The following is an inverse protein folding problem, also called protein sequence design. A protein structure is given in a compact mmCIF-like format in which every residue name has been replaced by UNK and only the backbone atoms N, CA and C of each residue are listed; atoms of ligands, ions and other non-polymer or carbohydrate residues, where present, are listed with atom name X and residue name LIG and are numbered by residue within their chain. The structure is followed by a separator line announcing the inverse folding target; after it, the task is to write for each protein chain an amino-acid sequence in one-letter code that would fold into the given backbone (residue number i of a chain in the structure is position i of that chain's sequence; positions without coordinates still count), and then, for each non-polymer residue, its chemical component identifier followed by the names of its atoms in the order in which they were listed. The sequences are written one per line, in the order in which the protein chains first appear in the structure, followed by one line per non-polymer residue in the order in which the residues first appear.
data_IF_782446889596
#
_entry.id   IF_782446889596
#
_cell.length_a   1.000
_cell.length_b   1.000
_cell.length_c   1.000
_cell.angle_alpha   90.00
_cell.angle_beta   90.00
_cell.angle_gamma   90.00
#
_symmetry.space_group_name_H-M   'P 1'
#
loop_
_entity.id
_entity.type
_entity.pdbx_description
1 polymer ?
#
# COMPACT_ATOMS: atom_id res chain seq x y z
N UNK A 1 -2.77 7.45 14.91
CA UNK A 1 -2.61 6.00 15.09
C UNK A 1 -1.13 5.44 14.37
N UNK A 2 -0.53 5.04 15.24
CA UNK A 2 0.98 4.60 14.82
C UNK A 2 0.97 3.31 14.12
N UNK A 3 1.91 4.01 13.06
CA UNK A 3 2.14 2.87 11.94
C UNK A 3 3.16 2.12 12.13
N UNK A 4 3.38 0.68 11.97
CA UNK A 4 4.49 -0.19 12.05
C UNK A 4 5.00 -0.72 10.86
N UNK A 5 6.01 -1.00 10.42
CA UNK A 5 6.41 -1.63 9.21
C UNK A 5 7.03 -3.01 9.32
N UNK A 6 6.87 -4.29 8.97
CA UNK A 6 7.13 -5.47 9.02
C UNK A 6 8.96 -4.84 8.66
N UNK A 7 9.92 -5.97 8.65
CA UNK A 7 11.29 -6.22 8.25
C UNK A 7 11.40 -6.52 7.14
N UNK A 8 9.85 -6.92 6.27
CA UNK A 8 9.67 -7.13 4.63
C UNK A 8 9.45 -6.11 3.84
N UNK A 9 8.68 -4.98 4.74
CA UNK A 9 7.98 -4.11 4.48
C UNK A 9 8.98 -2.89 4.04
N UNK A 10 10.22 -2.72 5.20
CA UNK A 10 11.18 -1.67 5.22
C UNK A 10 12.31 -2.64 4.13
N UNK A 11 11.90 -3.70 3.50
CA UNK A 11 13.13 -4.06 2.49
C UNK A 11 12.55 -3.58 1.56
N UNK A 12 11.02 -4.15 1.21
CA UNK A 12 10.60 -3.45 -0.44
C UNK A 12 10.95 -2.24 -0.38
N UNK A 13 11.05 -1.39 0.57
CA UNK A 13 11.56 0.35 -0.08
C UNK A 13 12.40 0.20 -0.86
N UNK A 14 13.61 -0.62 -0.75
CA UNK A 14 14.92 -0.33 -1.25
C UNK A 14 15.06 -1.38 -2.80
N UNK A 15 13.79 -2.22 -2.33
CA UNK A 15 14.11 -3.73 -3.41
C UNK A 15 13.02 -2.69 -4.80
N UNK A 16 11.95 -1.84 -4.34
CA UNK A 16 11.31 -1.16 -5.26
C UNK A 16 12.27 0.30 -5.85
N UNK A 17 12.98 0.12 -5.04
CA UNK A 17 13.86 1.92 -5.48
C UNK A 17 15.01 1.29 -6.94
N UNK A 18 15.53 -0.06 -6.69
CA UNK A 18 16.52 -0.62 -7.04
C UNK A 18 15.68 -0.82 -8.70
N UNK A 19 14.41 -0.59 -8.76
CA UNK A 19 13.55 -0.69 -10.00
C UNK A 19 13.11 0.59 -10.72
N UNK A 20 13.70 1.61 -10.01
CA UNK A 20 13.14 3.05 -10.30
C UNK A 20 11.91 3.18 -9.80
N UNK A 21 11.54 2.24 -8.58
CA UNK A 21 10.14 3.24 -7.93
C UNK A 21 10.45 3.74 -6.60
N UNK A 22 10.46 4.73 -6.21
CA UNK A 22 10.47 5.80 -4.83
C UNK A 22 9.15 5.54 -4.30
N UNK A 23 9.39 4.84 -3.29
CA UNK A 23 8.53 5.05 -2.10
C UNK A 23 8.07 5.55 -1.19
N UNK A 24 7.41 6.42 -0.53
CA UNK A 24 7.89 7.11 0.58
C UNK A 24 6.94 6.37 2.09
N UNK A 25 7.65 6.49 3.31
CA UNK A 25 6.17 6.24 4.41
C UNK A 25 5.10 6.91 4.55
N UNK A 26 5.20 8.07 3.92
CA UNK A 26 4.05 9.45 4.02
C UNK A 26 2.87 8.72 3.13
N UNK A 27 3.86 8.37 1.87
CA UNK A 27 2.68 7.90 1.19
C UNK A 27 1.51 7.25 1.37
N UNK A 28 2.66 5.81 1.91
CA UNK A 28 1.48 4.65 2.70
C UNK A 28 0.86 5.05 3.44
N UNK A 29 1.52 6.13 4.71
CA UNK A 29 0.34 6.52 5.71
C UNK A 29 -0.47 7.16 4.84
N UNK A 30 -0.85 8.21 3.76
CA UNK A 30 -1.42 8.72 3.27
C UNK A 30 -2.72 7.60 2.63
N UNK A 31 -2.20 6.64 2.23
CA UNK A 31 -2.82 5.78 1.43
C UNK A 31 -4.01 5.35 2.37
N UNK A 32 -3.44 4.88 3.22
CA UNK A 32 -3.84 4.32 4.70
C UNK A 32 -5.04 4.83 4.97
N UNK A 33 -4.94 6.24 5.47
CA UNK A 33 -5.71 7.26 5.91
C UNK A 33 -7.14 7.67 4.77
N UNK A 34 -6.76 7.65 3.49
CA UNK A 34 -7.41 7.85 2.82
C UNK A 34 -7.44 6.92 1.51
N UNK A 35 -7.68 6.16 1.43
CA UNK A 35 -7.97 4.70 0.13
C UNK A 35 -8.77 4.99 -0.41
N UNK A 36 -8.46 5.53 -1.78
CA UNK A 36 -9.37 5.03 -3.01
C UNK A 36 -10.14 3.64 -2.89
N UNK A 37 -9.56 2.77 -2.46
CA UNK A 37 -10.33 1.85 -2.61
C UNK A 37 -9.60 0.86 -1.43
N UNK A 38 -10.77 0.03 -1.15
CA UNK A 38 -10.00 -1.45 0.50
C UNK A 38 -10.93 -2.33 0.08
N UNK A 39 -9.71 -3.59 0.23
CA UNK A 39 -10.21 -4.48 -0.15
C UNK A 39 -10.64 -5.78 1.40
N UNK A 40 -11.74 -5.88 2.21
CA UNK A 40 -11.60 -6.37 3.09
C UNK A 40 -11.71 -7.85 3.09
N UNK A 41 -11.93 -8.61 1.97
CA UNK A 41 -12.31 -10.22 1.74
C UNK A 41 -11.22 -10.92 2.36
N UNK A 42 -10.22 -10.24 2.29
CA UNK A 42 -8.86 -11.66 3.54
C UNK A 42 -8.74 -11.40 4.78
N UNK A 43 -9.70 -11.01 5.62
CA UNK A 43 -9.38 -10.68 6.84
C UNK A 43 -8.81 -11.72 7.58
N UNK A 44 -7.54 -11.15 8.66
CA UNK A 44 -7.49 -10.42 9.05
C UNK A 44 -6.20 -9.09 8.31
N UNK A 45 -6.38 -9.11 6.94
CA UNK A 45 -5.62 -8.89 6.13
C UNK A 45 -6.28 -7.49 5.55
N UNK A 46 -6.00 -5.97 5.61
CA UNK A 46 -6.83 -5.23 4.54
C UNK A 46 -5.57 -4.49 3.53
N UNK A 47 -6.28 -4.72 2.57
CA UNK A 47 -5.47 -4.34 1.23
C UNK A 47 -6.08 -2.97 0.65
N UNK A 48 -5.15 -1.85 1.09
CA UNK A 48 -6.14 -0.43 0.79
C UNK A 48 -5.08 -0.10 -0.36
N UNK A 49 -5.60 0.77 -1.34
CA UNK A 49 -5.24 0.97 -3.20
C UNK A 49 -5.57 2.30 -2.79
N UNK A 50 -4.52 3.28 -3.18
CA UNK A 50 -4.12 4.47 -3.63
C UNK A 50 -3.07 5.08 -4.74
N UNK A 51 -3.48 5.92 -5.40
CA UNK A 51 -2.42 6.78 -6.42
C UNK A 51 -1.13 7.18 -6.05
N UNK A 52 -0.36 6.30 -6.56
CA UNK A 52 1.34 6.09 -6.19
C UNK A 52 1.88 7.56 -7.33
N UNK A 53 1.56 7.36 -8.48
CA UNK A 53 1.99 8.55 -9.67
C UNK A 53 0.98 7.97 -10.79
N UNK A 54 1.21 9.23 -12.07
CA UNK A 54 0.23 9.40 -13.08
C UNK A 54 -0.30 7.22 -13.30
N UNK A 55 0.68 6.69 -13.51
CA UNK A 55 0.27 5.51 -14.32
C UNK A 55 0.32 4.01 -13.19
N UNK A 56 0.40 4.25 -11.94
CA UNK A 56 0.42 2.79 -10.80
C UNK A 56 0.00 3.89 -9.88
N UNK A 57 -0.77 2.72 -9.34
CA UNK A 57 -1.60 2.36 -8.27
C UNK A 57 -0.52 1.97 -6.92
N UNK A 58 -0.71 1.87 -5.93
CA UNK A 58 0.32 1.71 -4.66
C UNK A 58 -0.67 0.76 -3.81
N UNK A 59 -0.78 -0.03 -3.96
CA UNK A 59 -1.86 -1.34 -3.03
C UNK A 59 -0.40 -1.55 -1.67
N UNK A 60 -1.09 -1.44 -0.68
CA UNK A 60 -0.71 -1.88 0.71
C UNK A 60 -1.17 -2.72 1.42
N UNK A 61 -0.91 -4.00 2.08
CA UNK A 61 -1.57 -4.85 2.52
C UNK A 61 -1.07 -4.81 4.37
N UNK A 62 -1.85 -4.22 5.47
CA UNK A 62 -1.79 -4.30 6.59
C UNK A 62 -2.45 -5.01 7.20
N UNK A 63 -2.52 -4.61 8.66
CA UNK A 63 -3.55 -5.97 9.24
C UNK A 63 -3.84 -4.17 11.09
N UNK A 64 -4.45 -4.62 11.54
CA UNK A 64 -4.61 -3.66 12.71
C UNK A 64 -4.26 -4.70 14.04
N UNK A 65 -3.30 -4.11 14.73
CA UNK A 65 -3.19 -4.83 16.25
C UNK A 65 -3.33 -4.17 16.99
N UNK A 66 -4.72 -4.10 17.56
CA UNK A 66 -4.64 -3.04 18.46
C UNK A 66 -4.74 -1.71 18.17
N UNK A 67 -4.71 -0.85 18.69
CA UNK A 67 -4.39 0.64 18.41
C UNK A 67 -3.06 0.74 16.96
N UNK A 68 -2.62 0.18 16.63
CA UNK A 68 -1.54 0.00 15.64
C UNK A 68 -1.90 -0.64 14.43
N UNK A 69 -1.46 -0.06 13.42
CA UNK A 69 -1.49 -0.72 12.03
C UNK A 69 -0.23 -1.19 11.45
N UNK A 70 0.13 -2.13 11.18
CA UNK A 70 1.33 -3.25 10.80
C UNK A 70 1.03 -3.21 9.48
N UNK A 71 2.33 -2.59 8.84
CA UNK A 71 2.24 -2.47 7.14
C UNK A 71 3.12 -4.08 7.22
N UNK A 72 2.61 -4.86 5.98
CA UNK A 72 3.05 -6.32 5.92
C UNK A 72 4.32 -6.32 4.88
N UNK A 73 3.31 -5.42 3.72
CA UNK A 73 3.90 -5.20 2.07
C UNK A 73 3.49 -4.56 1.33
N UNK A 74 3.88 -3.77 0.58
CA UNK A 74 3.45 -2.81 -0.51
C UNK A 74 3.35 -3.36 -1.58
N UNK A 75 3.04 -3.07 -3.14
CA UNK A 75 3.72 -3.26 -4.44
C UNK A 75 2.40 -2.46 -5.20
N UNK A 76 3.57 -1.62 -6.12
CA UNK A 76 2.77 -0.93 -7.14
C UNK A 76 1.88 -1.88 -7.93
N UNK A 77 1.10 -1.54 -8.70
CA UNK A 77 0.71 -1.67 -10.10
C UNK A 77 0.27 -0.92 -10.88
N UNK A 78 -0.25 -0.96 -11.92
CA UNK A 78 -0.39 -0.07 -13.73
C UNK A 78 -1.86 -0.02 -13.06
N UNK A 79 -2.32 1.42 -13.51
CA UNK A 79 -4.10 1.83 -13.27
C UNK A 79 -4.60 1.06 -14.28
N UNK A 80 -4.30 0.94 -14.90
CA UNK A 80 -5.11 0.32 -16.24
C UNK A 80 -5.33 -1.12 -15.76
N UNK A 81 -4.59 -2.03 -15.45
CA UNK A 81 -4.85 -2.97 -14.66
C UNK A 81 -6.06 -3.03 -13.10
N UNK A 82 -6.11 -1.99 -12.97
CA UNK A 82 -6.89 -1.73 -11.37
C UNK A 82 -8.04 -0.84 -11.54
N UNK A 83 -8.08 0.09 -12.39
CA UNK A 83 -8.93 1.40 -12.59
C UNK A 83 -9.97 0.84 -13.89
N UNK A 84 -9.67 -0.58 -14.57
CA UNK A 84 -10.25 -0.38 -16.09
C UNK A 84 -11.73 -0.64 -15.40
N UNK A 85 -12.36 -1.51 -14.81
CA UNK A 85 -13.56 -1.70 -14.88
C UNK A 85 -14.80 -0.15 -14.29
N UNK A 86 -14.04 0.98 -14.15
CA UNK A 86 -14.46 2.53 -13.78
C UNK A 86 -15.14 3.11 -15.02
N UNK A 87 -14.99 2.42 -16.05
CA UNK A 87 -15.20 2.59 -17.32
C UNK A 87 -16.41 2.81 -17.62
#
# INVERSE_FOLDING_TARGET
MPIRFTKHALEKFSVLKSYGVSVSRTQIAQIIRTPEIIDCRRLPLYIAQGELDKRRVLRVVYKQKGATIVVITFCPGLKSHYEKDNT
#
